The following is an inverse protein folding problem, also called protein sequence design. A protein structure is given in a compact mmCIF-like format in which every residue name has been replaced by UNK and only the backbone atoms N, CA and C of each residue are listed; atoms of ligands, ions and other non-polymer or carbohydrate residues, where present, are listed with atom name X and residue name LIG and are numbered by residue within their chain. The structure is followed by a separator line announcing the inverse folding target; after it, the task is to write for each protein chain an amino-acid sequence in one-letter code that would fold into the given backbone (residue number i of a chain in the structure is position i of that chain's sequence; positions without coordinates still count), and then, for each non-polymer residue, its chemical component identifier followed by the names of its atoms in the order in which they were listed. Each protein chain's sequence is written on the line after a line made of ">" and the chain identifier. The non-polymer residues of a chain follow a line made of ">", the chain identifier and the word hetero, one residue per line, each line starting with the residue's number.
data_IF_618068547016
#
_entry.id   IF_618068547016
#
_cell.length_a   1.000
_cell.length_b   1.000
_cell.length_c   1.000
_cell.angle_alpha   90.00
_cell.angle_beta   90.00
_cell.angle_gamma   90.00
#
_symmetry.space_group_name_H-M   'P 1'
#
loop_
_entity.id
_entity.type
_entity.pdbx_description
1 polymer ?
#
# COMPACT_ATOMS: atom_id res chain seq x y z
N UNK A 1 -16.46 -9.94 -4.03
CA UNK A 1 -14.97 -10.11 -4.38
C UNK A 1 -13.73 -9.64 -4.85
N UNK A 2 -13.90 -8.88 -5.31
CA UNK A 2 -12.50 -7.98 -5.69
C UNK A 2 -11.67 -7.30 -4.04
N UNK A 3 -13.02 -6.72 -3.59
CA UNK A 3 -12.66 -6.34 -1.90
C UNK A 3 -12.18 -7.27 -1.20
N UNK A 4 -12.17 -8.76 -1.13
CA UNK A 4 -11.37 -9.79 -0.30
C UNK A 4 -9.78 -9.49 -1.06
N UNK A 5 -9.75 -9.77 -2.07
CA UNK A 5 -8.65 -9.97 -3.00
C UNK A 5 -7.75 -8.54 -2.91
N UNK A 6 -8.05 -7.39 -3.21
CA UNK A 6 -8.03 -6.09 -2.20
C UNK A 6 -7.31 -6.36 -1.19
N UNK A 7 -7.97 -6.79 -0.22
CA UNK A 7 -7.92 -6.66 1.42
C UNK A 7 -6.32 -7.54 1.66
N UNK A 8 -6.23 -8.70 1.10
CA UNK A 8 -5.25 -9.97 0.16
C UNK A 8 -4.29 -9.38 0.48
N UNK A 9 -3.67 -8.64 -0.96
CA UNK A 9 -2.74 -7.74 -1.31
C UNK A 9 -2.26 -6.82 -0.44
N UNK A 10 -3.10 -5.85 -0.26
CA UNK A 10 -2.46 -4.99 1.18
C UNK A 10 -1.88 -5.27 2.41
N UNK A 11 -2.60 -6.83 2.70
CA UNK A 11 -1.99 -7.64 4.08
C UNK A 11 -0.54 -8.50 3.61
N UNK A 12 -0.35 -8.56 2.20
CA UNK A 12 0.46 -9.47 1.59
C UNK A 12 1.62 -7.98 1.23
N UNK A 13 1.47 -6.50 1.08
CA UNK A 13 2.30 -5.81 1.42
C UNK A 13 2.66 -5.10 2.74
N UNK A 14 1.70 -5.45 3.49
CA UNK A 14 2.55 -5.00 5.16
C UNK A 14 3.13 -5.94 5.67
N UNK A 15 3.22 -7.38 4.55
CA UNK A 15 3.84 -8.40 5.71
C UNK A 15 5.49 -8.52 4.10
N UNK A 16 5.30 -7.90 3.44
CA UNK A 16 6.31 -7.71 2.81
C UNK A 16 7.92 -7.69 3.38
N UNK A 17 7.71 -6.63 4.09
CA UNK A 17 8.94 -6.40 5.04
C UNK A 17 9.76 -7.65 5.97
N UNK A 18 8.97 -8.71 5.39
CA UNK A 18 9.55 -10.13 6.53
C UNK A 18 10.15 -11.28 5.46
N UNK A 19 9.13 -11.16 4.58
CA UNK A 19 9.25 -11.82 2.91
C UNK A 19 9.92 -11.79 1.81
N UNK A 20 10.45 -10.56 1.92
CA UNK A 20 10.98 -9.51 0.84
C UNK A 20 12.06 -9.06 0.52
N UNK A 21 13.25 -8.94 -0.06
CA UNK A 21 14.27 -7.86 -0.45
C UNK A 21 13.88 -6.51 -0.05
N UNK A 22 14.05 -5.59 1.03
CA UNK A 22 14.26 -4.10 0.86
C UNK A 22 14.19 -3.75 -0.99
N UNK A 23 15.12 -4.49 -1.63
CA UNK A 23 15.49 -3.50 -2.63
C UNK A 23 14.54 -4.21 -3.60
N UNK A 24 13.45 -5.20 -3.77
CA UNK A 24 12.64 -5.60 -4.30
C UNK A 24 10.91 -4.76 -3.98
N UNK A 25 10.98 -4.57 -2.33
CA UNK A 25 10.06 -3.74 -2.11
C UNK A 25 10.23 -2.25 -2.36
N UNK A 26 11.77 -1.78 -2.95
CA UNK A 26 11.56 -0.09 -3.17
C UNK A 26 11.02 -0.03 -4.56
N UNK A 27 11.78 -1.40 -5.28
CA UNK A 27 11.00 -1.06 -7.18
C UNK A 27 9.48 -1.35 -6.77
N UNK A 28 8.77 -2.29 -6.03
CA UNK A 28 7.14 -2.17 -6.05
C UNK A 28 6.86 -0.63 -5.48
N UNK A 29 7.42 0.15 -4.66
CA UNK A 29 6.77 1.19 -4.37
C UNK A 29 7.53 2.21 -5.32
N UNK A 30 8.40 2.25 -5.89
CA UNK A 30 7.99 2.87 -7.45
C UNK A 30 7.41 2.50 -8.47
N UNK A 31 7.21 1.12 -8.35
CA UNK A 31 6.19 1.06 -9.47
C UNK A 31 4.72 1.78 -9.23
N UNK A 32 4.25 1.54 -7.81
CA UNK A 32 3.31 2.29 -7.24
C UNK A 32 3.08 3.92 -7.15
N UNK A 33 4.01 4.37 -7.41
CA UNK A 33 4.37 5.96 -7.66
C UNK A 33 4.02 6.16 -8.96
N UNK A 34 4.51 5.42 -9.70
CA UNK A 34 4.25 5.22 -11.00
C UNK A 34 2.89 5.53 -11.50
N UNK A 35 1.90 4.29 -11.17
CA UNK A 35 0.70 4.09 -10.83
C UNK A 35 -0.07 5.31 -10.80
N UNK A 36 0.09 5.49 -9.48
CA UNK A 36 -0.28 6.79 -9.00
C UNK A 36 -0.56 8.14 -10.14
N UNK A 37 0.76 8.34 -10.11
CA UNK A 37 1.06 9.10 -11.38
C UNK A 37 0.36 9.41 -12.67
N UNK A 38 0.19 7.65 -13.26
CA UNK A 38 -0.17 7.65 -14.98
C UNK A 38 -2.03 7.33 -14.24
N UNK A 39 -2.57 6.59 -13.50
CA UNK A 39 -3.63 6.50 -13.36
C UNK A 39 -4.60 7.61 -12.14
N UNK A 40 -3.99 8.58 -11.19
CA UNK A 40 -4.36 9.48 -10.39
C UNK A 40 -4.47 8.23 -9.20
N UNK A 41 -4.79 7.21 -8.93
CA UNK A 41 -5.32 6.21 -8.01
C UNK A 41 -5.13 4.69 -8.14
N UNK A 42 -4.72 3.64 -6.94
CA UNK A 42 -4.89 2.36 -7.35
C UNK A 42 -5.86 1.89 -8.12
N UNK A 43 -5.32 1.04 -9.14
CA UNK A 43 -5.66 0.31 -10.70
C UNK A 43 -7.03 -0.51 -9.75
N UNK A 44 -6.71 -1.12 -8.13
CA UNK A 44 -8.18 -2.27 -8.04
C UNK A 44 -8.79 -1.45 -7.63
N UNK A 45 -8.72 -0.13 -6.66
CA UNK A 45 -9.45 1.24 -6.54
C UNK A 45 -10.34 1.12 -7.64
N UNK A 46 -9.38 2.00 -8.43
CA UNK A 46 -10.54 2.16 -9.76
C UNK A 46 -11.66 1.50 -10.76
N UNK A 47 -10.94 -0.11 -10.36
CA UNK A 47 -11.86 -1.28 -11.20
C UNK A 47 -12.86 -1.56 -10.17
N UNK A 48 -12.75 -1.77 -8.64
CA UNK A 48 -13.40 -1.98 -7.53
C UNK A 48 -15.07 -1.16 -7.11
N UNK A 49 -14.53 0.59 -7.14
CA UNK A 49 -15.77 1.13 -7.22
C UNK A 49 -15.98 2.03 -8.42
N UNK A 50 -15.45 1.95 -9.83
CA UNK A 50 -15.81 2.71 -10.85
C UNK A 50 -15.81 4.11 -11.01
N UNK A 51 -15.10 4.61 -9.34
CA UNK A 51 -15.10 6.11 -9.48
C UNK A 51 -13.80 6.48 -9.53
N UNK A 52 -13.75 7.41 -10.75
CA UNK A 52 -12.50 7.91 -11.14
C UNK A 52 -12.40 9.29 -9.95
N UNK A 53 -12.98 9.14 -8.80
CA UNK A 53 -12.99 10.65 -7.87
C UNK A 53 -11.27 10.37 -7.38
N UNK A 54 -10.41 11.15 -7.27
CA UNK A 54 -9.11 11.03 -7.52
C UNK A 54 -8.63 10.56 -5.59
N UNK A 55 -9.69 11.16 -5.14
CA UNK A 55 -9.70 11.11 -3.94
C UNK A 55 -10.14 9.74 -3.11
N UNK A 56 -10.79 8.97 -3.21
CA UNK A 56 -11.60 7.35 -2.35
C UNK A 56 -10.32 6.64 -3.01
N UNK A 57 -10.26 6.45 -1.56
CA UNK A 57 -9.33 5.06 -1.55
C UNK A 57 -9.91 4.35 -0.40
N UNK A 58 -9.02 2.64 -0.77
CA UNK A 58 -10.11 1.45 -0.08
C UNK A 58 -10.16 1.76 1.18
N UNK A 59 -9.47 2.45 1.85
CA UNK A 59 -9.21 2.95 3.15
C UNK A 59 -10.53 4.16 3.62
N UNK A 60 -10.14 4.88 2.88
CA UNK A 60 -11.91 6.03 3.01
C UNK A 60 -13.39 4.89 3.07
N UNK A 61 -13.53 3.99 2.38
CA UNK A 61 -14.65 3.24 1.92
C UNK A 61 -14.30 2.04 3.14
N UNK A 62 -13.38 1.55 4.05
CA UNK A 62 -13.60 0.76 4.95
C UNK A 62 -13.72 1.33 6.46
N UNK A 63 -13.20 2.84 6.60
CA UNK A 63 -13.95 3.72 7.26
C UNK A 63 -15.32 4.55 7.21
N UNK A 64 -15.83 4.55 5.87
CA UNK A 64 -17.08 4.99 5.94
C UNK A 64 -18.01 3.74 6.01
N UNK A 65 -17.84 2.40 6.44
CA UNK A 65 -18.01 1.20 6.50
C UNK A 65 -17.82 1.19 8.44
N UNK A 66 -17.46 1.82 8.32
CA UNK A 66 -17.69 1.27 10.28
C UNK A 66 -18.45 2.77 10.67
N UNK A 67 -18.86 3.65 10.02
CA UNK A 67 -19.85 4.38 10.39
C UNK A 67 -19.05 6.25 10.77
N UNK A 68 -17.29 6.26 10.40
CA UNK A 68 -16.58 7.23 10.38
C UNK A 68 -16.67 7.83 8.30
N UNK A 69 -16.42 9.43 8.70
CA UNK A 69 -16.61 10.31 7.83
C UNK A 69 -15.17 10.83 7.46
N UNK A 70 -14.27 10.11 7.41
CA UNK A 70 -12.89 10.35 7.25
C UNK A 70 -12.81 11.60 6.50
N UNK A 71 -11.31 12.53 6.48
CA UNK A 71 -11.27 13.45 5.74
C UNK A 71 -10.55 13.02 4.26
N UNK A 72 -11.07 12.23 3.14
CA UNK A 72 -10.51 11.58 2.06
C UNK A 72 -9.07 11.89 1.47
N UNK A 73 -8.91 13.49 1.65
CA UNK A 73 -7.29 13.85 0.75
C UNK A 73 -6.37 13.36 2.31
N UNK A 74 -6.76 13.46 3.70
CA UNK A 74 -5.91 13.18 4.35
C UNK A 74 -5.15 11.32 4.34
N UNK A 75 -6.59 10.83 4.30
CA UNK A 75 -6.53 9.19 4.26
C UNK A 75 -5.80 8.86 2.84
N UNK A 76 -5.76 9.58 1.72
CA UNK A 76 -5.03 9.23 1.04
C UNK A 76 -3.45 9.85 0.72
N UNK A 77 -3.60 11.04 1.37
CA UNK A 77 -2.08 11.48 1.73
C UNK A 77 -1.48 10.38 2.50
N UNK A 78 -1.52 9.48 3.72
CA UNK A 78 -0.94 8.83 4.93
C UNK A 78 -1.49 7.08 4.09
N UNK A 79 -2.05 6.84 3.31
CA UNK A 79 -1.65 5.48 2.65
C UNK A 79 -1.10 5.84 1.46
N UNK A 80 -1.45 6.75 0.54
CA UNK A 80 -0.29 6.81 -0.69
C UNK A 80 1.36 7.30 -0.39
N UNK A 81 1.33 7.81 0.52
CA UNK A 81 2.83 8.58 0.68
C UNK A 81 3.35 7.98 2.66
N UNK A 82 2.58 8.09 3.18
CA UNK A 82 2.98 7.46 4.50
C UNK A 82 3.36 6.30 4.96
N UNK A 83 2.67 5.32 4.18
CA UNK A 83 2.51 4.04 4.49
C UNK A 83 3.81 3.42 3.78
N UNK A 84 3.83 3.63 2.32
CA UNK A 84 4.85 2.83 1.58
C UNK A 84 6.17 3.12 2.22
N UNK A 85 6.56 4.20 2.38
CA UNK A 85 7.99 4.75 2.88
C UNK A 85 8.34 3.89 4.46
N UNK A 86 7.19 4.10 5.14
CA UNK A 86 6.74 3.07 6.71
C UNK A 86 7.49 1.95 6.24
N UNK A 87 6.88 1.32 5.47
CA UNK A 87 6.81 -0.18 5.26
C UNK A 87 8.68 -0.63 4.61
N UNK A 88 9.11 0.83 3.87
CA UNK A 88 10.33 0.44 3.32
C UNK A 88 11.14 0.57 4.63
N UNK A 89 11.20 1.47 5.16
CA UNK A 89 11.85 1.96 6.95
C UNK A 89 11.89 0.42 7.78
N UNK A 90 10.98 0.08 8.22
CA UNK A 90 10.65 -0.91 8.45
C UNK A 90 11.49 -2.27 7.99
N UNK A 91 11.31 -2.53 6.34
CA UNK A 91 12.12 -3.21 5.95
C UNK A 91 13.65 -3.23 6.37
N UNK A 92 14.22 -1.92 6.50
CA UNK A 92 15.39 -1.49 6.40
C UNK A 92 15.88 -2.32 8.06
N UNK A 93 15.28 -1.58 8.56
CA UNK A 93 15.33 -1.53 9.80
C UNK A 93 15.45 -3.43 10.80
N UNK A 94 14.60 -3.82 10.04
CA UNK A 94 14.24 -6.00 10.12
C UNK A 94 15.68 -6.17 9.60
N UNK A 95 15.93 -6.52 8.53
CA UNK A 95 16.96 -6.88 7.66
C UNK A 95 18.14 -6.20 8.00
N UNK A 96 18.40 -4.72 7.73
CA UNK A 96 19.56 -4.88 7.93
C UNK A 96 20.14 -4.62 9.38
N UNK A 97 19.76 -3.84 10.64
CA UNK A 97 19.84 -4.28 11.69
C UNK A 97 19.74 -5.42 12.41
N UNK A 98 18.66 -5.90 12.11
CA UNK A 98 18.12 -7.27 12.74
C UNK A 98 18.92 -8.48 12.31
N UNK A 99 20.02 -8.14 11.07
CA UNK A 99 20.54 -9.68 10.63
C UNK A 99 19.59 -10.32 10.11
N UNK A 100 18.49 -10.51 9.91
CA UNK A 100 17.56 -11.75 9.95
C UNK A 100 17.50 -11.46 7.98
N UNK A 101 18.34 -12.88 7.80
CA UNK A 101 18.04 -13.47 6.00
C UNK A 101 16.55 -13.62 5.73
N UNK A 102 16.23 -12.56 5.13
CA UNK A 102 14.64 -12.67 4.23
C UNK A 102 14.85 -13.72 3.00
N UNK A 103 13.44 -14.01 3.06
CA UNK A 103 13.22 -15.72 2.16
C UNK A 103 13.73 -15.31 0.55
N UNK A 104 13.22 -14.04 0.16
CA UNK A 104 13.74 -13.71 -0.78
C UNK A 104 14.57 -12.97 -1.22
N UNK A 105 15.93 -12.77 -0.57
CA UNK A 105 16.81 -12.34 -1.18
C UNK A 105 18.01 -12.72 -1.49
N UNK A 106 18.84 -11.92 -2.73
CA UNK A 106 20.01 -12.47 -3.28
C UNK A 106 20.70 -11.92 -2.36
#
# INVERSE_FOLDING_TARGET
>A
MIFLLHLILILCIYLSPFILDWRIILVFVALYYIQLVVFGNCILTIWQFREEARDTTFYSHVFELLGFSPNKRTVRLVVDYVIPWAIVIIALLWQVFGRHSVFLGF
#
